data_IF_748377259856
#
_entry.id   IF_748377259856
#
_cell.length_a   1.000
_cell.length_b   1.000
_cell.length_c   1.000
_cell.angle_alpha   90.00
_cell.angle_beta   90.00
_cell.angle_gamma   90.00
#
_symmetry.space_group_name_H-M   'P 1'
#
loop_
_entity.id
_entity.type
_entity.pdbx_description
1 polymer ?
#
# COMPACT_ATOMS: atom_id res chain seq x y z
N UNK A 1 64.74 -35.87 -51.44
CA UNK A 1 63.82 -35.06 -50.85
C UNK A 1 63.88 -34.93 -49.66
N UNK A 2 64.09 -33.25 -49.75
CA UNK A 2 63.86 -32.56 -48.25
C UNK A 2 62.35 -32.31 -48.14
N UNK A 3 62.05 -32.22 -46.52
CA UNK A 3 61.14 -31.46 -46.06
C UNK A 3 61.03 -31.88 -44.50
N UNK A 4 61.35 -31.00 -43.76
CA UNK A 4 61.90 -30.41 -42.19
C UNK A 4 60.87 -30.75 -41.63
N UNK A 5 61.50 -30.23 -40.47
CA UNK A 5 60.98 -30.28 -38.75
C UNK A 5 60.13 -29.27 -38.59
N UNK A 6 59.57 -29.43 -37.86
CA UNK A 6 58.45 -28.38 -37.07
C UNK A 6 58.90 -27.73 -36.04
N UNK A 7 58.38 -26.33 -36.04
CA UNK A 7 59.12 -25.70 -35.03
C UNK A 7 58.13 -25.23 -33.96
N UNK A 8 58.10 -26.14 -32.66
CA UNK A 8 57.29 -25.77 -31.28
C UNK A 8 57.39 -24.39 -30.88
N UNK A 9 56.35 -23.67 -30.49
CA UNK A 9 56.03 -22.01 -30.23
C UNK A 9 55.57 -22.64 -28.32
N UNK A 10 56.03 -22.31 -27.66
CA UNK A 10 55.77 -22.19 -26.24
C UNK A 10 55.24 -20.65 -25.71
N UNK A 11 54.20 -20.76 -25.67
CA UNK A 11 53.55 -19.78 -25.29
C UNK A 11 53.39 -19.39 -23.51
N UNK A 12 54.39 -18.45 -23.45
CA UNK A 12 54.02 -18.02 -21.66
C UNK A 12 53.09 -17.19 -21.51
N UNK A 13 52.09 -17.86 -21.01
CA UNK A 13 50.94 -17.25 -20.24
C UNK A 13 51.23 -16.44 -18.45
N UNK A 14 51.70 -15.33 -18.96
CA UNK A 14 51.85 -14.21 -17.77
C UNK A 14 50.58 -13.84 -17.12
N UNK A 15 50.16 -14.59 -16.02
CA UNK A 15 49.30 -14.27 -15.40
C UNK A 15 49.54 -13.37 -13.98
N UNK A 16 49.20 -12.02 -14.48
CA UNK A 16 49.08 -10.83 -13.40
C UNK A 16 47.65 -10.95 -12.40
N UNK A 17 48.11 -11.37 -11.17
CA UNK A 17 46.87 -10.99 -9.90
C UNK A 17 46.88 -9.87 -9.90
N UNK A 18 45.61 -8.92 -9.77
CA UNK A 18 45.06 -8.12 -9.35
C UNK A 18 44.40 -8.31 -8.21
N UNK A 19 44.81 -7.75 -7.05
CA UNK A 19 44.39 -7.43 -5.84
C UNK A 19 42.37 -7.38 -5.30
N UNK A 20 41.69 -7.71 -5.45
CA UNK A 20 40.51 -7.84 -4.94
C UNK A 20 40.32 -7.46 -3.43
N UNK A 21 39.97 -5.62 -4.56
CA UNK A 21 39.36 -4.78 -2.87
C UNK A 21 37.99 -5.09 -2.68
N UNK A 22 37.45 -5.65 -1.38
CA UNK A 22 36.44 -5.52 -1.39
C UNK A 22 35.74 -4.11 -0.58
N UNK A 23 34.65 -3.95 -1.77
CA UNK A 23 34.14 -2.56 -1.83
C UNK A 23 32.91 -2.84 -0.93
N UNK A 24 32.79 -1.97 0.26
CA UNK A 24 31.80 -1.64 1.40
C UNK A 24 30.29 -1.38 0.69
N UNK A 25 29.61 -2.37 1.16
CA UNK A 25 28.09 -2.40 0.06
C UNK A 25 27.22 -1.40 1.15
N UNK A 26 27.32 -0.22 0.98
CA UNK A 26 27.06 0.97 2.13
C UNK A 26 26.48 2.23 0.82
N UNK A 27 27.45 2.40 0.13
CA UNK A 27 27.01 3.29 -1.53
C UNK A 27 25.84 2.79 -2.28
N UNK A 28 25.80 1.51 -2.02
CA UNK A 28 24.96 1.36 -3.23
C UNK A 28 23.23 1.29 -3.10
N UNK A 29 23.01 0.58 -1.13
CA UNK A 29 21.46 0.76 -0.93
C UNK A 29 20.65 2.59 -0.96
N UNK A 30 21.49 3.61 -0.17
CA UNK A 30 21.51 4.92 -0.51
C UNK A 30 21.36 5.30 -1.86
N UNK A 31 22.35 4.89 -2.93
CA UNK A 31 22.00 5.02 -3.98
C UNK A 31 20.34 4.58 -5.09
N UNK A 32 20.55 3.33 -4.85
CA UNK A 32 19.18 3.10 -5.08
C UNK A 32 17.79 3.61 -4.75
N UNK A 33 18.31 3.67 -2.96
CA UNK A 33 16.39 4.58 -2.13
C UNK A 33 16.83 5.81 -3.21
N UNK A 34 17.54 6.77 -3.16
CA UNK A 34 17.54 8.14 -3.77
C UNK A 34 16.98 7.93 -5.44
N UNK A 35 17.31 6.94 -5.87
CA UNK A 35 16.63 6.76 -7.14
C UNK A 35 15.29 6.01 -7.42
N UNK A 36 15.36 5.36 -6.43
CA UNK A 36 13.37 5.37 -6.16
C UNK A 36 12.47 6.39 -5.55
N UNK A 37 13.41 6.83 -5.03
CA UNK A 37 12.51 8.04 -4.35
C UNK A 37 12.35 9.29 -5.91
N UNK A 38 13.38 9.15 -6.79
CA UNK A 38 13.54 9.96 -7.55
C UNK A 38 12.15 9.81 -9.00
N UNK A 39 12.37 8.32 -9.23
CA UNK A 39 10.83 8.04 -9.74
C UNK A 39 9.97 8.52 -9.84
N UNK A 40 9.55 8.01 -8.36
CA UNK A 40 8.19 7.76 -7.31
C UNK A 40 8.03 9.90 -7.64
N UNK A 41 8.94 10.44 -7.56
CA UNK A 41 8.90 12.06 -7.73
C UNK A 41 8.34 12.19 -8.99
N UNK A 42 8.98 11.89 -10.14
CA UNK A 42 8.61 11.68 -11.14
C UNK A 42 6.94 11.54 -11.80
N UNK A 43 6.88 9.99 -11.32
CA UNK A 43 5.62 10.19 -11.37
C UNK A 43 4.67 11.00 -10.85
N UNK A 44 4.60 12.07 -9.52
CA UNK A 44 3.76 12.77 -9.24
C UNK A 44 4.03 13.93 -9.61
N UNK A 45 4.76 14.24 -10.63
CA UNK A 45 5.26 15.61 -11.17
C UNK A 45 4.57 15.32 -12.71
N UNK A 46 4.68 13.80 -13.30
CA UNK A 46 4.08 13.59 -14.78
C UNK A 46 2.12 13.77 -14.40
N UNK A 47 2.05 13.55 -13.27
CA UNK A 47 0.52 13.98 -13.32
C UNK A 47 -0.04 14.88 -13.00
N UNK A 48 1.34 16.29 -11.88
CA UNK A 48 0.85 17.66 -11.73
C UNK A 48 1.19 18.18 -12.87
N UNK A 49 2.01 18.21 -14.10
CA UNK A 49 2.07 18.58 -15.41
C UNK A 49 1.09 17.71 -16.48
N UNK A 50 0.20 17.33 -15.77
CA UNK A 50 -0.68 16.28 -16.96
C UNK A 50 -0.46 15.76 -18.00
N UNK A 51 1.36 15.22 -18.06
CA UNK A 51 2.04 15.02 -19.05
C UNK A 51 2.38 13.56 -18.76
N UNK A 52 1.66 12.46 -19.06
CA UNK A 52 1.97 11.07 -18.77
C UNK A 52 3.44 10.55 -19.61
N UNK A 53 3.29 11.54 -20.89
CA UNK A 53 4.91 10.82 -22.01
C UNK A 53 6.29 11.19 -21.13
N UNK A 54 6.95 11.65 -20.05
CA UNK A 54 7.67 12.14 -19.23
C UNK A 54 8.29 11.15 -18.31
N UNK A 55 7.01 10.46 -18.41
CA UNK A 55 7.33 8.92 -17.01
C UNK A 55 8.67 7.90 -18.15
N UNK A 56 9.46 7.81 -17.24
CA UNK A 56 10.33 6.84 -17.42
C UNK A 56 10.02 5.34 -17.61
N UNK A 57 8.88 5.17 -18.37
CA UNK A 57 8.13 4.04 -18.60
C UNK A 57 9.32 2.45 -19.31
N UNK A 58 9.00 1.20 -19.01
CA UNK A 58 9.33 0.39 -19.59
C UNK A 58 8.83 -0.09 -20.85
N UNK A 59 9.39 -0.71 -21.88
CA UNK A 59 8.85 -0.96 -23.17
C UNK A 59 7.05 -1.36 -23.55
N UNK A 60 7.38 -2.44 -22.36
CA UNK A 60 5.98 -3.50 -21.93
C UNK A 60 5.71 -2.74 -20.14
N UNK A 61 5.08 -2.19 -20.16
CA UNK A 61 4.39 -1.63 -18.58
C UNK A 61 2.96 -2.11 -18.36
N UNK A 62 2.46 -2.59 -16.87
CA UNK A 62 1.03 -2.55 -16.25
C UNK A 62 0.87 -1.81 -15.51
N UNK A 63 -0.37 -1.52 -15.71
CA UNK A 63 -0.91 0.26 -15.21
C UNK A 63 -2.44 0.04 -14.79
N UNK A 64 -2.74 -0.09 -13.02
CA UNK A 64 -4.02 0.34 -13.06
C UNK A 64 -4.39 1.79 -12.60
N UNK A 65 -5.33 2.15 -12.98
CA UNK A 65 -6.19 3.55 -11.60
C UNK A 65 -7.41 2.85 -10.76
N UNK A 66 -7.41 2.86 -9.43
CA UNK A 66 -8.73 2.33 -9.04
C UNK A 66 -8.95 0.76 -9.69
N UNK A 67 -8.11 -0.04 -9.71
CA UNK A 67 -8.30 -1.33 -9.75
C UNK A 67 -8.90 -1.54 -11.31
N UNK A 68 -8.74 -0.55 -12.06
CA UNK A 68 -8.62 -0.59 -13.58
C UNK A 68 -7.63 -0.44 -14.29
N UNK A 69 -7.64 -1.44 -15.44
CA UNK A 69 -6.11 -1.63 -16.30
C UNK A 69 -6.38 -0.26 -17.21
N UNK A 70 -5.68 0.66 -17.16
CA UNK A 70 -5.79 1.48 -17.98
C UNK A 70 -3.89 2.25 -18.09
N UNK A 71 -3.93 2.55 -19.46
CA UNK A 71 -2.47 3.56 -19.92
C UNK A 71 -2.21 4.67 -18.93
N UNK A 72 -1.58 5.11 -18.58
CA UNK A 72 -1.35 7.18 -18.00
C UNK A 72 -1.94 7.84 -18.67
N UNK A 73 -1.98 7.72 -19.55
CA UNK A 73 -2.28 8.98 -20.67
C UNK A 73 -4.29 8.91 -21.02
N UNK A 74 -4.55 7.70 -20.12
CA UNK A 74 -5.81 7.60 -20.09
C UNK A 74 -6.51 7.25 -18.81
N UNK A 75 -6.11 7.21 -17.99
CA UNK A 75 -6.29 7.54 -16.22
C UNK A 75 -6.49 8.66 -16.25
N UNK A 76 -7.73 8.76 -14.69
CA UNK A 76 -7.91 10.38 -14.04
C UNK A 76 -7.29 11.08 -13.69
N UNK A 77 -6.07 10.21 -13.41
CA UNK A 77 -5.00 11.47 -12.45
C UNK A 77 -4.50 12.29 -13.04
N UNK A 78 -4.26 12.36 -14.84
CA UNK A 78 -3.39 12.82 -15.66
C UNK A 78 -4.39 13.81 -15.88
N UNK A 79 -5.51 13.90 -15.87
CA UNK A 79 -6.61 14.46 -16.35
C UNK A 79 -7.30 15.86 -15.11
N UNK A 80 -7.42 15.00 -14.21
CA UNK A 80 -8.06 15.52 -12.95
C UNK A 80 -7.75 16.43 -12.09
N UNK A 81 -6.15 15.96 -11.56
CA UNK A 81 -5.28 16.61 -10.81
C UNK A 81 -4.64 17.66 -10.93
N UNK A 82 -4.61 18.56 -10.25
CA UNK A 82 -3.83 19.77 -10.84
C UNK A 82 -3.33 20.33 -9.52
N UNK A 83 -2.88 19.56 -8.41
CA UNK A 83 -1.89 19.76 -7.48
C UNK A 83 -1.95 18.73 -6.81
N UNK A 84 -0.45 18.14 -6.54
CA UNK A 84 0.17 16.98 -5.72
C UNK A 84 1.10 18.13 -4.35
N UNK A 85 0.95 16.93 -3.52
CA UNK A 85 1.85 17.18 -2.55
C UNK A 85 2.81 16.17 -2.18
N UNK A 86 3.92 16.76 -1.88
CA UNK A 86 4.58 15.55 -1.51
C UNK A 86 4.12 13.90 -0.61
N UNK A 87 5.00 13.24 -0.83
CA UNK A 87 4.48 12.40 0.08
C UNK A 87 4.32 12.34 1.61
N UNK A 88 3.21 12.44 2.12
CA UNK A 88 3.43 12.05 3.41
C UNK A 88 3.67 10.21 4.12
N UNK A 89 3.30 9.75 3.20
CA UNK A 89 4.46 8.21 3.58
C UNK A 89 4.86 7.73 2.01
N UNK A 90 6.05 7.33 2.64
CA UNK A 90 6.65 6.97 1.47
C UNK A 90 7.96 5.10 1.73
N UNK A 91 7.18 4.28 1.55
CA UNK A 91 8.08 3.23 2.06
C UNK A 91 8.60 2.72 0.98
N UNK A 92 10.33 2.21 0.98
CA UNK A 92 10.65 1.55 -0.23
C UNK A 92 11.72 0.48 -0.34
N UNK A 93 11.48 -0.41 -1.12
CA UNK A 93 12.39 -1.57 -1.03
C UNK A 93 13.33 -1.27 -2.19
N UNK A 94 14.32 -1.76 -1.74
CA UNK A 94 15.41 -1.76 -2.13
C UNK A 94 15.92 -3.44 -2.98
N UNK A 95 15.34 -3.53 -2.14
CA UNK A 95 15.76 -5.44 -2.99
C UNK A 95 15.23 -5.35 -3.94
N UNK A 96 13.55 -5.24 -3.99
CA UNK A 96 12.49 -5.34 -4.82
C UNK A 96 12.76 -4.56 -6.15
N UNK A 97 13.18 -2.98 -5.72
CA UNK A 97 13.03 -1.90 -6.33
C UNK A 97 11.81 -1.76 -6.29
N UNK A 98 10.59 -1.76 -4.87
CA UNK A 98 9.44 -1.32 -5.53
C UNK A 98 9.38 0.12 -4.29
N UNK A 99 8.84 0.73 -4.85
CA UNK A 99 7.74 1.77 -3.66
C UNK A 99 6.19 1.93 -3.56
N UNK A 100 6.10 2.13 -2.40
CA UNK A 100 4.50 2.67 -1.91
C UNK A 100 4.59 3.95 -1.43
N UNK A 101 3.23 5.20 -1.64
CA UNK A 101 3.55 6.76 -1.19
C UNK A 101 1.71 6.96 -1.16
N UNK A 102 1.21 7.65 -0.27
CA UNK A 102 0.40 8.38 -0.42
C UNK A 102 0.53 9.71 0.01
N UNK A 103 0.10 10.51 -1.30
CA UNK A 103 -0.08 11.76 -0.97
C UNK A 103 -1.46 12.78 -0.88
N UNK A 104 -1.54 14.05 -0.49
CA UNK A 104 -2.86 14.72 -0.62
C UNK A 104 -2.48 15.22 -1.77
N UNK A 105 -3.35 15.02 -2.70
CA UNK A 105 -4.08 16.00 -4.04
C UNK A 105 -5.15 16.83 -4.38
N UNK A 106 -5.32 17.34 -5.01
CA UNK A 106 -6.47 18.57 -5.66
C UNK A 106 -6.91 17.78 -6.57
N UNK A 107 -8.40 17.64 -7.05
CA UNK A 107 -8.89 17.46 -7.91
C UNK A 107 -9.68 18.75 -8.54
N UNK A 108 -9.65 19.32 -9.47
CA UNK A 108 -10.14 20.82 -9.74
C UNK A 108 -9.68 21.89 -8.66
N UNK A 109 -10.86 22.94 -8.58
CA UNK A 109 -10.87 24.25 -7.71
C UNK A 109 -10.71 23.77 -6.48
N UNK A 110 -11.48 22.51 -5.97
CA UNK A 110 -12.19 22.84 -4.42
C UNK A 110 -11.70 21.07 -4.01
N UNK A 111 -11.80 20.15 -4.29
CA UNK A 111 -11.73 18.97 -4.07
C UNK A 111 -10.01 18.69 -3.31
N UNK A 112 -10.20 18.14 -2.35
CA UNK A 112 -8.99 17.48 -1.78
C UNK A 112 -9.24 15.93 -1.54
N UNK A 113 -8.18 15.24 -2.25
CA UNK A 113 -8.57 13.92 -2.47
C UNK A 113 -6.79 12.93 -2.12
N UNK A 114 -7.15 11.72 -1.93
CA UNK A 114 -5.73 10.85 -1.29
C UNK A 114 -5.13 10.08 -2.76
N UNK A 115 -3.78 10.63 -3.41
CA UNK A 115 -3.41 9.69 -4.10
C UNK A 115 -2.56 8.76 -3.21
N UNK A 116 -2.75 7.66 -3.28
CA UNK A 116 -1.86 6.45 -2.63
C UNK A 116 -1.12 5.55 -4.17
N UNK A 117 -0.61 5.06 -4.35
CA UNK A 117 0.30 4.31 -5.23
C UNK A 117 1.32 3.30 -4.62
N UNK A 118 1.65 2.45 -6.10
CA UNK A 118 2.80 1.26 -5.73
C UNK A 118 3.27 1.13 -6.79
N UNK A 119 4.70 1.54 -6.94
CA UNK A 119 5.73 1.17 -8.62
C UNK A 119 6.82 0.50 -7.95
N UNK A 120 6.76 -0.45 -9.22
CA UNK A 120 7.88 -1.02 -9.48
C UNK A 120 8.57 -0.73 -10.77
N UNK A 121 10.09 -0.86 -10.27
CA UNK A 121 11.19 -0.19 -11.04
C UNK A 121 11.78 -1.58 -11.71
N UNK A 122 11.91 -1.89 -13.08
CA UNK A 122 13.44 -2.64 -13.73
C UNK A 122 13.73 -1.48 -14.68
N UNK A 123 15.12 -2.05 -14.51
CA UNK A 123 16.22 -1.30 -15.51
C UNK A 123 15.81 0.04 -15.46
N UNK A 124 15.64 1.06 -14.09
CA UNK A 124 15.89 2.17 -14.04
C UNK A 124 14.26 2.68 -14.81
N UNK A 125 13.22 2.15 -15.14
CA UNK A 125 12.36 2.46 -15.64
C UNK A 125 10.91 1.57 -15.01
N UNK A 126 9.52 2.10 -14.90
CA UNK A 126 8.34 2.14 -14.53
C UNK A 126 7.97 0.81 -15.03
N UNK A 127 8.01 0.07 -14.44
CA UNK A 127 7.18 -1.69 -15.09
C UNK A 127 5.92 -1.88 -14.55
N UNK A 128 5.71 -1.56 -13.26
CA UNK A 128 4.43 -1.78 -13.05
C UNK A 128 4.11 -0.27 -12.44
N UNK A 129 2.70 0.03 -12.28
CA UNK A 129 1.94 1.58 -11.64
C UNK A 129 0.86 1.32 -11.52
N UNK A 130 0.62 1.41 -10.14
CA UNK A 130 -0.74 0.85 -9.22
C UNK A 130 -0.64 2.16 -8.45
N UNK A 131 -2.32 2.72 -9.16
CA UNK A 131 -2.81 3.56 -8.12
C UNK A 131 -4.34 3.93 -8.00
N UNK A 132 -4.46 4.65 -6.71
CA UNK A 132 -5.96 4.74 -6.75
C UNK A 132 -6.28 6.09 -5.73
N UNK A 133 -7.17 6.65 -6.14
CA UNK A 133 -7.64 7.97 -5.71
C UNK A 133 -8.76 7.65 -4.72
N UNK A 134 -8.73 7.92 -3.79
CA UNK A 134 -9.94 8.27 -2.26
C UNK A 134 -10.33 9.44 -2.55
N UNK A 135 -11.27 9.86 -2.78
CA UNK A 135 -12.29 11.25 -2.57
C UNK A 135 -12.89 11.26 -1.77
N UNK A 136 -13.05 10.13 -0.81
CA UNK A 136 -14.29 10.65 0.23
C UNK A 136 -14.68 9.45 0.77
N UNK A 137 -15.13 8.78 2.28
CA UNK A 137 -15.44 7.64 2.51
C UNK A 137 -16.11 6.44 2.03
N UNK A 138 -16.53 7.22 1.00
CA UNK A 138 -17.46 6.80 -0.02
C UNK A 138 -16.71 5.41 -1.06
N UNK A 139 -15.46 6.13 -1.24
CA UNK A 139 -14.44 4.79 -1.85
C UNK A 139 -14.21 3.94 -1.62
N UNK A 140 -14.03 4.15 -0.19
CA UNK A 140 -13.20 3.30 0.76
C UNK A 140 -13.91 2.20 1.87
N UNK A 141 -14.07 2.67 2.73
CA UNK A 141 -15.19 2.05 3.95
C UNK A 141 -15.89 2.41 4.83
N UNK A 142 -14.54 3.23 5.96
CA UNK A 142 -14.85 4.03 7.18
C UNK A 142 -14.49 5.07 8.03
N UNK A 143 -13.01 5.37 7.34
CA UNK A 143 -12.28 6.56 8.12
C UNK A 143 -11.60 7.25 6.77
N UNK A 144 -11.60 8.71 6.40
CA UNK A 144 -11.02 9.10 5.39
C UNK A 144 -10.88 10.67 5.99
N UNK A 145 -9.29 11.34 5.82
CA UNK A 145 -9.06 12.61 5.80
C UNK A 145 -8.17 13.14 5.28
N UNK A 146 -7.63 13.85 4.71
CA UNK A 146 -7.35 15.11 3.74
C UNK A 146 -5.95 15.66 4.59
N UNK A 147 -6.83 16.62 5.80
CA UNK A 147 -6.35 17.78 6.57
C UNK A 147 -5.34 16.37 7.57
N UNK A 148 -6.32 15.46 7.99
CA UNK A 148 -4.88 15.02 9.31
C UNK A 148 -3.97 13.52 8.34
N UNK A 149 -4.47 13.83 6.93
CA UNK A 149 -3.15 13.00 6.34
C UNK A 149 -1.56 13.21 7.28
N UNK A 150 -0.88 14.12 7.05
CA UNK A 150 0.40 14.53 7.44
C UNK A 150 1.07 14.30 8.83
N UNK A 151 -0.27 14.38 9.47
CA UNK A 151 0.38 14.68 11.23
C UNK A 151 0.28 13.16 11.49
N UNK A 152 -0.85 12.30 11.00
CA UNK A 152 -1.24 10.94 11.02
C UNK A 152 0.95 10.09 10.33
N UNK A 153 1.09 10.40 9.38
CA UNK A 153 2.03 9.77 8.79
C UNK A 153 3.18 10.50 9.19
N UNK A 154 3.29 11.73 9.81
CA UNK A 154 4.84 12.21 10.62
C UNK A 154 5.50 11.28 11.28
N UNK A 155 4.91 10.73 12.34
CA UNK A 155 5.01 9.56 13.41
C UNK A 155 5.55 8.38 12.89
N UNK A 156 5.14 7.95 11.84
CA UNK A 156 5.21 6.86 11.17
C UNK A 156 6.83 6.81 10.37
N UNK A 157 6.83 8.20 9.47
CA UNK A 157 8.11 8.39 9.24
C UNK A 157 9.07 9.18 9.45
N UNK A 158 8.90 8.89 11.06
CA UNK A 158 10.08 9.01 12.24
C UNK A 158 10.07 8.02 12.97
N UNK A 159 10.43 6.98 12.98
CA UNK A 159 10.69 5.99 13.43
C UNK A 159 11.77 6.15 14.60
N UNK A 160 11.98 5.41 16.02
CA UNK A 160 12.68 5.85 16.88
C UNK A 160 14.30 5.24 16.52
N UNK A 161 15.27 6.68 16.53
CA UNK A 161 16.32 6.23 16.05
C UNK A 161 17.43 4.50 16.86
N UNK A 162 16.44 4.33 18.22
CA UNK A 162 17.52 3.40 18.84
C UNK A 162 16.34 1.90 19.19
N UNK A 163 14.90 2.10 17.94
CA UNK A 163 14.37 0.75 18.06
C UNK A 163 15.19 0.05 17.50
N UNK A 164 14.74 -1.45 17.80
CA UNK A 164 15.48 -2.73 17.06
C UNK A 164 14.82 -3.26 15.88
N UNK A 165 15.23 -2.97 14.84
CA UNK A 165 14.61 -3.21 13.36
C UNK A 165 14.47 -4.85 13.03
N UNK A 166 13.43 -5.08 12.90
CA UNK A 166 12.99 -6.59 11.84
C UNK A 166 13.84 -6.75 11.02
N UNK A 167 14.31 -8.24 11.07
CA UNK A 167 14.92 -8.66 9.56
C UNK A 167 13.47 -8.88 8.71
N UNK A 168 14.50 -8.86 7.23
CA UNK A 168 13.54 -8.85 6.38
C UNK A 168 12.89 -10.22 6.37
N UNK A 169 13.53 -11.44 6.76
CA UNK A 169 12.81 -12.33 6.85
C UNK A 169 11.24 -12.32 8.06
N UNK A 170 11.20 -11.73 8.89
CA UNK A 170 10.63 -11.06 9.66
C UNK A 170 9.14 -10.32 9.07
N UNK A 171 9.40 -8.98 8.50
CA UNK A 171 9.16 -8.50 7.64
C UNK A 171 8.16 -9.27 6.91
N UNK A 172 8.64 -9.89 5.89
CA UNK A 172 8.25 -11.22 4.86
C UNK A 172 7.54 -12.33 5.33
N UNK A 173 7.62 -12.32 6.84
CA UNK A 173 6.51 -13.22 7.27
C UNK A 173 5.22 -12.78 7.84
N UNK A 174 5.42 -11.67 8.34
CA UNK A 174 3.94 -10.97 8.81
C UNK A 174 3.57 -9.91 6.91
N UNK A 175 3.98 -9.98 6.55
CA UNK A 175 3.28 -9.31 4.97
C UNK A 175 2.34 -10.52 4.54
N UNK A 176 2.56 -12.06 4.30
CA UNK A 176 2.02 -13.21 4.26
C UNK A 176 1.03 -13.65 5.65
N UNK A 177 1.88 -13.13 6.39
CA UNK A 177 0.17 -13.69 7.58
C UNK A 177 -0.69 -12.70 7.66
N UNK A 178 -0.70 -11.18 6.92
CA UNK A 178 -1.68 -10.45 6.97
C UNK A 178 -2.90 -11.05 6.34
N UNK A 179 -3.11 -11.62 5.43
CA UNK A 179 -4.17 -12.17 4.69
C UNK A 179 -4.10 -13.65 5.03
N UNK A 180 -3.26 -14.07 5.30
CA UNK A 180 -3.29 -15.79 6.30
C UNK A 180 -3.36 -15.51 7.54
N UNK A 181 -4.75 -15.95 8.38
CA UNK A 181 -4.94 -15.99 9.31
C UNK A 181 -4.18 -17.40 10.05
N UNK A 182 -3.92 -18.42 8.95
CA UNK A 182 -3.29 -19.98 9.65
C UNK A 182 -1.51 -19.39 9.34
N UNK A 183 -1.33 -18.49 8.79
CA UNK A 183 -0.10 -18.45 8.54
C UNK A 183 1.16 -18.73 10.27
N UNK A 184 2.07 -18.89 9.86
CA UNK A 184 2.64 -19.58 11.10
C UNK A 184 3.69 -18.07 11.52
N UNK A 185 3.09 -17.26 12.13
CA UNK A 185 3.52 -15.62 12.43
C UNK A 185 2.36 -15.02 13.40
N UNK A 186 2.82 -14.24 14.65
CA UNK A 186 2.12 -14.04 15.55
C UNK A 186 2.66 -13.01 15.35
N UNK A 187 1.92 -11.74 15.48
CA UNK A 187 2.54 -9.83 15.68
C UNK A 187 2.27 -9.63 17.07
N UNK A 188 3.24 -9.58 18.15
CA UNK A 188 2.69 -8.39 19.26
C UNK A 188 2.38 -7.56 19.18
N UNK A 189 0.99 -6.91 19.39
CA UNK A 189 0.83 -5.70 18.93
C UNK A 189 1.16 -4.50 20.33
N UNK A 190 1.88 -3.37 20.06
CA UNK A 190 1.88 -2.44 20.61
C UNK A 190 1.34 -1.60 21.40
N UNK A 191 1.53 -1.15 22.31
CA UNK A 191 0.05 -0.63 23.11
C UNK A 191 -0.09 0.53 22.68
N UNK A 192 0.78 1.83 22.24
CA UNK A 192 0.83 2.65 20.99
C UNK A 192 0.75 2.51 19.66
N UNK A 193 -0.07 1.05 19.12
CA UNK A 193 -0.35 0.76 17.66
C UNK A 193 -1.34 1.62 17.23
N UNK A 194 -1.13 2.90 16.11
CA UNK A 194 -1.67 3.35 15.34
C UNK A 194 -2.46 2.53 14.56
N UNK A 195 -3.67 2.62 14.69
CA UNK A 195 -4.68 1.67 13.68
C UNK A 195 -5.40 3.34 13.00
N UNK A 196 -5.22 3.36 11.45
CA UNK A 196 -5.32 4.21 10.38
C UNK A 196 -6.24 3.77 9.09
N UNK A 197 -7.08 3.90 8.36
CA UNK A 197 -7.53 4.14 7.84
C UNK A 197 -7.66 5.41 6.22
N UNK A 198 -7.02 5.56 5.31
CA UNK A 198 -7.19 6.81 4.20
C UNK A 198 -7.09 7.77 5.07
N UNK A 199 -6.00 7.66 5.44
CA UNK A 199 -5.32 9.53 6.17
C UNK A 199 -6.01 9.56 7.54
N UNK A 200 -6.88 8.86 7.91
CA UNK A 200 -7.54 9.38 9.98
C UNK A 200 -7.30 7.89 10.92
N UNK A 201 -7.32 8.20 11.38
CA UNK A 201 -7.49 7.25 12.72
C UNK A 201 -8.64 7.03 12.94
N UNK A 202 -8.87 5.48 13.05
CA UNK A 202 -10.55 4.84 12.63
C UNK A 202 -10.86 5.31 14.06
N UNK A 203 -12.10 5.57 14.13
CA UNK A 203 -12.95 6.06 15.30
C UNK A 203 -14.21 5.16 15.68
N UNK A 204 -14.43 3.96 16.05
CA UNK A 204 -15.43 3.57 16.35
C UNK A 204 -16.44 4.06 16.98
N UNK A 205 -17.53 5.49 16.47
CA UNK A 205 -18.63 5.96 17.24
C UNK A 205 -19.73 4.96 17.72
N UNK A 206 -19.50 3.82 17.38
CA UNK A 206 -20.83 3.08 17.95
C UNK A 206 -21.82 3.21 17.04
N UNK A 207 -23.13 2.18 16.58
CA UNK A 207 -24.11 2.26 15.76
C UNK A 207 -25.07 2.83 16.19
N UNK A 208 -25.17 3.35 17.29
CA UNK A 208 -26.15 4.62 18.09
C UNK A 208 -25.07 5.74 17.81
N UNK A 209 -24.06 5.70 17.61
CA UNK A 209 -23.17 7.28 17.58
C UNK A 209 -22.82 7.30 19.40
N UNK A 210 -23.02 6.49 20.17
CA UNK A 210 -22.46 6.47 21.58
C UNK A 210 -21.23 5.81 21.94
N UNK A 211 -20.65 5.41 21.43
CA UNK A 211 -19.43 4.72 21.25
C UNK A 211 -18.14 6.12 21.60
N UNK A 212 -16.75 5.72 21.49
CA UNK A 212 -15.78 6.39 22.04
C UNK A 212 -15.71 7.56 20.87
N UNK A 213 -14.96 8.36 21.47
CA UNK A 213 -14.02 9.69 20.34
C UNK A 213 -12.78 9.02 20.27
N UNK A 214 -12.18 8.12 21.00
CA UNK A 214 -10.98 8.12 21.37
C UNK A 214 -10.77 6.73 20.03
N UNK A 215 -9.18 7.13 19.29
CA UNK A 215 -8.93 6.55 18.34
C UNK A 215 -8.96 4.61 18.58
N UNK A 216 -9.42 3.72 17.66
CA UNK A 216 -9.17 2.58 17.87
C UNK A 216 -7.55 2.14 17.69
N UNK A 217 -7.06 1.45 18.41
CA UNK A 217 -5.65 0.56 18.35
C UNK A 217 -5.51 -0.26 17.47
N UNK A 218 -4.59 -0.91 16.99
CA UNK A 218 -4.47 -1.94 16.03
C UNK A 218 -4.91 -3.25 16.85
N UNK A 219 -5.47 -4.28 16.50
CA UNK A 219 -5.66 -5.84 16.62
C UNK A 219 -4.51 -6.27 15.42
N UNK A 220 -4.46 -7.71 15.66
CA UNK A 220 -3.91 -9.10 14.92
C UNK A 220 -4.56 -10.49 15.91
N UNK A 221 -6.01 -10.40 15.48
CA UNK A 221 -6.72 -11.11 15.74
C UNK A 221 -6.90 -12.18 14.78
N UNK A 222 -7.00 -13.37 15.28
CA UNK A 222 -7.65 -15.01 13.68
C UNK A 222 -8.82 -14.43 13.32
N UNK A 223 -9.41 -13.08 13.63
CA UNK A 223 -10.52 -13.28 12.91
C UNK A 223 -10.82 -12.62 11.17
N UNK A 224 -9.42 -11.93 10.90
CA UNK A 224 -8.98 -11.04 10.05
C UNK A 224 -9.43 -11.78 8.86
N UNK A 225 -9.72 -10.68 7.79
CA UNK A 225 -10.08 -11.48 6.16
C UNK A 225 -8.79 -12.24 5.86
N UNK A 226 -9.66 -13.04 4.83
CA UNK A 226 -8.72 -13.78 4.71
C UNK A 226 -8.81 -13.82 2.94
N UNK A 227 -7.47 -13.64 2.10
CA UNK A 227 -7.16 -13.88 -0.05
C UNK A 227 -6.11 -14.64 0.28
N UNK A 228 -6.92 -16.04 -0.38
CA UNK A 228 -5.97 -16.74 -0.90
C UNK A 228 -4.81 -16.67 -1.75
N UNK A 229 -5.69 -15.39 -2.94
CA UNK A 229 -4.70 -14.44 -3.92
C UNK A 229 -4.00 -13.31 -3.44
N UNK A 230 -4.06 -13.05 -1.93
CA UNK A 230 -3.26 -11.69 -1.77
C UNK A 230 -1.81 -11.78 -2.00
N UNK A 231 -1.56 -10.96 -2.43
CA UNK A 231 -0.12 -10.20 -3.15
C UNK A 231 0.41 -9.66 -1.89
N UNK A 232 0.79 -10.69 -1.25
CA UNK A 232 2.25 -10.72 -0.04
C UNK A 232 3.10 -9.35 -0.62
N UNK A 233 4.13 -8.50 0.03
CA UNK A 233 5.30 -8.21 0.30
C UNK A 233 5.61 -7.67 -0.94
N UNK A 234 4.49 -7.12 -1.34
CA UNK A 234 4.43 -5.79 -2.46
C UNK A 234 5.65 -4.77 -2.17
N UNK A 235 5.87 -4.24 -0.90
CA UNK A 235 7.20 -3.72 -1.01
C UNK A 235 7.74 -4.01 0.85
N UNK A 236 8.63 -3.87 0.91
CA UNK A 236 9.17 -4.34 2.81
C UNK A 236 10.41 -3.56 2.51
N UNK A 237 10.03 -2.07 3.14
CA UNK A 237 10.74 -1.27 3.36
C UNK A 237 11.82 -1.83 5.30
N UNK A 238 13.14 -1.69 5.02
CA UNK A 238 13.39 -2.70 6.50
C UNK A 238 14.26 -1.40 6.94
N UNK A 239 14.50 -0.11 6.41
CA UNK A 239 14.99 1.28 7.25
C UNK A 239 13.80 1.67 8.09
N UNK A 240 12.51 1.43 7.90
CA UNK A 240 11.52 2.43 8.26
C UNK A 240 10.18 1.24 9.13
N UNK A 241 10.37 -0.42 8.57
CA UNK A 241 10.13 -1.51 9.57
C UNK A 241 8.54 -1.13 8.25
N UNK A 242 8.15 -0.77 7.29
CA UNK A 242 7.53 -1.11 6.37
C UNK A 242 6.79 -2.61 5.84
N UNK A 243 5.58 -2.59 5.82
CA UNK A 243 5.37 -4.34 5.16
C UNK A 243 3.98 -3.54 4.05
N UNK A 244 4.39 -3.42 2.88
CA UNK A 244 2.87 -3.16 2.07
C UNK A 244 2.61 -4.58 1.77
N UNK A 245 1.33 -5.00 1.17
CA UNK A 245 0.05 -6.12 0.71
C UNK A 245 -0.99 -5.94 0.45
N UNK A 246 -1.78 -6.51 -0.55
CA UNK A 246 -2.94 -6.38 -1.59
C UNK A 246 -3.62 -7.77 -1.37
N UNK A 247 -4.77 -7.21 -0.49
CA UNK A 247 -6.07 -8.31 -1.09
C UNK A 247 -7.12 -8.13 -1.13
N UNK A 248 -7.86 -8.82 -1.60
CA UNK A 248 -9.53 -8.62 -1.81
C UNK A 248 -10.49 -9.34 -1.09
N UNK A 249 -11.44 -8.29 -0.41
CA UNK A 249 -12.27 -8.70 0.15
C UNK A 249 -13.88 -8.41 0.27
N UNK A 250 -14.32 -9.55 -0.05
CA UNK A 250 -16.04 -10.32 -0.75
C UNK A 250 -16.78 -9.43 0.83
N UNK A 251 -17.75 -8.48 0.84
CA UNK A 251 -18.96 -8.19 1.79
C UNK A 251 -19.86 -7.19 1.66
N UNK A 252 -20.22 -6.48 1.91
CA UNK A 252 -21.49 -5.50 2.13
C UNK A 252 -21.29 -3.98 2.38
N UNK A 253 -21.78 -3.30 2.09
CA UNK A 253 -22.08 -1.63 2.21
C UNK A 253 -23.36 -1.67 2.72
N UNK A 254 -23.37 -1.14 3.95
CA UNK A 254 -24.47 -1.07 4.85
C UNK A 254 -24.64 0.43 5.45
N UNK A 255 -26.06 1.13 5.50
CA UNK A 255 -26.10 1.96 5.68
C UNK A 255 -25.62 1.99 7.24
N UNK A 256 -24.91 3.24 8.07
CA UNK A 256 -24.23 3.05 9.25
C UNK A 256 -25.31 4.35 10.26
N UNK A 257 -24.82 5.09 11.17
CA UNK A 257 -24.77 6.00 11.68
C UNK A 257 -25.11 7.12 11.33
N UNK A 258 -25.86 7.62 11.32
CA UNK A 258 -26.44 8.89 10.70
C UNK A 258 -26.53 9.07 9.19
N UNK A 259 -26.31 9.54 8.44
CA UNK A 259 -26.01 9.77 6.82
C UNK A 259 -24.67 9.36 5.92
N UNK A 260 -24.00 8.07 7.20
CA UNK A 260 -22.82 7.55 6.44
C UNK A 260 -22.76 6.41 6.03
N UNK A 261 -22.36 5.37 5.32
CA UNK A 261 -22.14 4.19 5.21
C UNK A 261 -20.69 3.25 5.85
N UNK A 262 -20.59 1.65 6.21
CA UNK A 262 -19.67 1.20 5.96
C UNK A 262 -19.78 0.16 5.45
N UNK A 263 -18.42 -0.41 4.99
CA UNK A 263 -17.90 -1.99 4.60
C UNK A 263 -18.12 -2.73 5.17
N UNK A 264 -18.56 -3.77 5.49
CA UNK A 264 -18.65 -4.98 6.40
C UNK A 264 -17.44 -6.10 5.54
N UNK A 265 -16.76 -7.20 5.51
CA UNK A 265 -16.35 -8.15 5.14
C UNK A 265 -17.39 -9.12 4.99
N UNK A 266 -17.39 -10.14 4.35
CA UNK A 266 -18.05 -11.59 4.47
C UNK A 266 -17.91 -12.43 5.66
N UNK A 267 -16.66 -12.28 6.16
CA UNK A 267 -16.10 -12.96 7.48
C UNK A 267 -16.85 -12.72 8.89
N UNK A 268 -17.15 -11.27 8.89
CA UNK A 268 -17.62 -10.56 9.95
C UNK A 268 -18.91 -10.46 10.14
N UNK A 269 -19.35 -11.98 10.37
CA UNK A 269 -20.89 -12.56 10.35
C UNK A 269 -21.37 -11.59 11.88
N UNK A 270 -20.65 -11.53 12.98
CA UNK A 270 -21.48 -10.73 13.66
C UNK A 270 -21.46 -9.59 13.40
N UNK A 271 -20.87 -8.77 12.87
CA UNK A 271 -20.78 -7.19 12.61
C UNK A 271 -22.32 -6.76 11.52
N UNK A 272 -22.04 -7.70 11.04
CA UNK A 272 -23.50 -7.72 9.72
C UNK A 272 -24.52 -7.85 10.06
N UNK A 273 -24.55 -8.73 11.23
CA UNK A 273 -25.67 -9.19 12.05
C UNK A 273 -26.27 -8.54 12.84
N UNK A 274 -25.03 -7.07 13.63
CA UNK A 274 -25.44 -6.19 14.39
C UNK A 274 -26.20 -5.07 13.43
N UNK A 275 -25.61 -5.13 11.70
CA UNK A 275 -26.10 -4.05 11.32
C UNK A 275 -27.47 -4.12 10.62
N UNK A 276 -27.57 -5.26 9.89
CA UNK A 276 -29.23 -5.91 9.98
C UNK A 276 -30.35 -5.32 10.96
N UNK A 277 -30.01 -5.54 12.22
CA UNK A 277 -30.89 -5.23 13.22
C UNK A 277 -31.32 -3.94 13.68
N UNK A 278 -30.12 -3.20 13.33
CA UNK A 278 -30.04 -1.87 13.72
C UNK A 278 -30.80 -1.44 12.36
N UNK A 279 -30.69 -1.69 11.12
CA UNK A 279 -31.68 -1.54 9.96
C UNK A 279 -32.97 -1.51 10.31
N UNK A 280 -33.44 -2.56 10.73
CA UNK A 280 -34.22 -2.82 11.02
C UNK A 280 -35.27 -1.90 11.90
N UNK A 281 -34.41 -1.81 13.42
CA UNK A 281 -34.81 -0.62 14.34
C UNK A 281 -34.68 0.63 13.85
N UNK A 282 -34.02 1.15 13.01
CA UNK A 282 -34.11 2.44 12.66
C UNK A 282 -35.32 2.60 11.50
N UNK A 283 -35.72 1.72 10.48
CA UNK A 283 -36.50 1.67 9.71
C UNK A 283 -38.20 1.96 10.43
N UNK A 284 -37.92 1.40 11.61
CA UNK A 284 -39.44 1.06 12.32
C UNK A 284 -39.70 2.72 12.89
N UNK A 285 -38.50 3.06 13.05
CA UNK A 285 -39.18 4.88 13.79
C UNK A 285 -39.71 5.68 12.69
N UNK A 286 -39.29 5.16 11.50
CA UNK A 286 -40.21 6.08 10.14
C UNK A 286 -39.33 7.34 10.11
N UNK A 287 -39.65 8.36 8.95
CA UNK A 287 -38.91 9.46 8.24
C UNK A 287 -37.04 9.26 8.23
N UNK A 288 -36.20 8.29 7.62
CA UNK A 288 -35.31 8.26 7.49
C UNK A 288 -34.62 7.94 6.24
N UNK A 289 -34.09 8.51 5.42
CA UNK A 289 -33.69 7.84 4.41
C UNK A 289 -32.18 6.93 4.78
N UNK A 290 -32.38 5.51 4.26
CA UNK A 290 -31.24 4.86 4.30
C UNK A 290 -30.89 3.80 3.15
N UNK A 291 -29.04 3.56 3.33
CA UNK A 291 -28.90 3.18 2.04
C UNK A 291 -29.12 1.90 2.29
N UNK A 292 -29.56 1.06 0.64
CA UNK A 292 -29.97 0.03 0.86
C UNK A 292 -28.84 -1.19 0.97
N UNK A 293 -28.56 -2.09 1.38
CA UNK A 293 -27.34 -2.82 1.81
C UNK A 293 -27.13 -3.36 0.32
N UNK A 294 -25.74 -3.34 -0.07
CA UNK A 294 -25.34 -3.55 -1.67
C UNK A 294 -24.24 -4.56 -0.93
N UNK A 295 -24.28 -5.95 -2.29
CA UNK A 295 -22.74 -6.07 -2.00
C UNK A 295 -22.00 -5.66 -2.80
N UNK A 296 -20.40 -5.28 -2.60
CA UNK A 296 -19.13 -5.30 -3.10
C UNK A 296 -17.86 -5.59 -2.90
N UNK A 297 -16.94 -5.58 -3.52
CA UNK A 297 -15.88 -6.01 -3.12
C UNK A 297 -14.65 -4.84 -2.73
N UNK A 298 -14.11 -5.02 -1.70
CA UNK A 298 -12.88 -4.21 -1.31
C UNK A 298 -11.92 -4.54 -1.60
N UNK A 299 -10.83 -3.81 -2.34
CA UNK A 299 -9.25 -3.79 -2.84
C UNK A 299 -8.50 -3.10 -1.48
N UNK A 300 -8.14 -4.02 -0.62
CA UNK A 300 -6.96 -2.98 0.20
C UNK A 300 -5.82 -3.65 0.17
N UNK A 301 -4.89 -2.22 0.15
CA UNK A 301 -3.19 -2.31 0.34
C UNK A 301 -3.31 -2.22 1.58
N UNK A 302 -2.57 -2.88 2.52
CA UNK A 302 -3.09 -2.67 3.88
C UNK A 302 -1.25 -2.46 4.20
N UNK A 303 -0.91 -1.75 4.48
CA UNK A 303 0.71 -1.03 5.40
C UNK A 303 0.69 -1.38 6.75
N UNK A 304 1.27 -2.22 7.21
CA UNK A 304 1.83 -2.04 8.37
C UNK A 304 3.00 -2.12 8.64
N UNK A 305 3.48 -1.21 9.96
CA UNK A 305 5.14 -0.91 10.57
C UNK A 305 5.30 -1.55 12.13
N UNK A 306 6.37 -2.01 11.74
CA UNK A 306 6.56 -3.41 12.91
C UNK A 306 8.23 -3.21 12.52
N UNK A 307 9.00 -2.93 14.00
CA UNK A 307 9.85 -2.59 15.31
C UNK A 307 9.42 -2.94 16.72
N UNK A 308 11.00 -3.34 17.42
CA UNK A 308 10.85 -3.99 18.70
C UNK A 308 10.22 -5.03 19.01
N UNK A 309 10.11 -6.02 17.95
CA UNK A 309 9.27 -7.55 17.88
C UNK A 309 7.58 -7.28 18.21
N UNK A 310 6.94 -5.75 17.84
CA UNK A 310 6.18 -5.39 17.91
C UNK A 310 5.31 -4.75 16.12
N UNK A 311 4.13 -4.99 15.91
CA UNK A 311 3.33 -3.90 15.81
C UNK A 311 2.95 -3.02 16.21
N UNK A 312 3.44 -1.84 14.99
CA UNK A 312 3.72 -0.32 15.77
C UNK A 312 2.36 0.70 14.79
N UNK A 313 2.12 -0.15 13.97
CA UNK A 313 1.35 0.88 12.77
C UNK A 313 0.58 -0.59 12.01
N UNK A 314 -0.69 -0.60 11.57
CA UNK A 314 -1.57 -0.98 11.33
C UNK A 314 -2.66 0.25 10.17
N UNK A 315 -2.80 -0.15 9.16
CA UNK A 315 -3.37 0.94 7.86
C UNK A 315 -4.15 0.06 6.86
N UNK A 316 -5.23 0.21 6.73
CA UNK A 316 -6.23 -0.44 5.74
C UNK A 316 -6.46 0.83 5.07
N UNK A 317 -5.95 0.46 3.36
CA UNK A 317 -6.40 1.29 2.49
C UNK A 317 -7.44 0.38 1.34
N UNK A 318 -8.82 0.52 2.14
CA UNK A 318 -9.52 -0.20 1.05
C UNK A 318 -9.81 0.76 0.16
N UNK A 319 -10.35 0.17 -1.50
CA UNK A 319 -11.06 0.77 -2.89
C UNK A 319 -12.22 0.57 -3.11
N UNK A 320 -13.27 0.70 -2.37
CA UNK A 320 -14.62 -0.26 -3.19
C UNK A 320 -14.96 -0.35 -4.55
N UNK A 321 -15.05 -1.48 -4.87
CA UNK A 321 -15.36 -1.96 -6.78
C UNK A 321 -16.66 -2.97 -6.30
N UNK A 322 -17.42 -2.97 -7.53
CA UNK A 322 -18.28 -3.85 -8.05
C UNK A 322 -18.26 -4.92 -7.43
N UNK A 323 -19.40 -5.82 -6.81
CA UNK A 323 -18.97 -7.25 -6.54
C UNK A 323 -18.63 -8.42 -6.74
N UNK A 324 -17.90 -9.48 -6.41
CA UNK A 324 -17.46 -10.08 -7.23
C UNK A 324 -16.02 -10.06 -8.26
N UNK A 325 -15.68 -8.48 -7.88
CA UNK A 325 -14.19 -8.19 -8.44
C UNK A 325 -12.80 -8.89 -8.29
N UNK A 326 -12.14 -9.33 -8.84
CA UNK A 326 -10.75 -9.40 -8.90
C UNK A 326 -9.58 -8.90 -9.13
N UNK A 327 -8.33 -8.65 -8.38
CA UNK A 327 -7.72 -8.04 -8.76
C UNK A 327 -7.13 -7.97 -10.65
N UNK A 328 -6.90 -6.99 -10.94
CA UNK A 328 -6.08 -6.85 -12.51
C UNK A 328 -4.97 -7.50 -12.01
N UNK A 329 -3.99 -7.75 -11.15
CA UNK A 329 -2.55 -7.87 -10.99
C UNK A 329 -2.60 -9.17 -11.34
N UNK A 330 -3.46 -10.40 -10.93
CA UNK A 330 -3.33 -11.54 -11.06
C UNK A 330 -3.38 -12.73 -11.97
#
# INVERSE_FOLDING_TARGET
MHFPSGLWVIITCLTLALPVVAASNESNTSSSRKHLSSVMNQVLESIRLQDPNILPLATIYKATENSHPSSPAMMTAWRTITKVEAPAMLAIDTVQNSVYFISAISEGNRSRSILRGRIQVVDWLVAELELFINRSRGDDGFAFSVEELDANYKTLMSPPAGRKQASRATLEALGKALWNPSANFTATVSNNCQFTEVGWKVVDTGTYGNGSTDPLGCSWDSTRPYDPDARANLVVDEELGFVVSSGMVQGKVYPYYGNISTFIPDSMHTQQNAQEVWIDTVKGHGNVSLLSPAEATGENMEVVQYYNDELQAFQLNVFLTGPNMTSAWL
#
